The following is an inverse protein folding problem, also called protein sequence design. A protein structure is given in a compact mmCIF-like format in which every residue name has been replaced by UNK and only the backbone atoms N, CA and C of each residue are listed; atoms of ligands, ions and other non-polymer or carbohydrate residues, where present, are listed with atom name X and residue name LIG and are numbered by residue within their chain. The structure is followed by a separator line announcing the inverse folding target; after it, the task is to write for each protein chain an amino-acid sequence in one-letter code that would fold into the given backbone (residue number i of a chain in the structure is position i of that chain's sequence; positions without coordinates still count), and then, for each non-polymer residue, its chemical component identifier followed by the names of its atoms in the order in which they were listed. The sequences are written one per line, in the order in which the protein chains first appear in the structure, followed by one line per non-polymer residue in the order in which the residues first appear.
data_IF_684549163709
#
_entry.id   IF_684549163709
#
_cell.length_a   1.000
_cell.length_b   1.000
_cell.length_c   1.000
_cell.angle_alpha   90.00
_cell.angle_beta   90.00
_cell.angle_gamma   90.00
#
_symmetry.space_group_name_H-M   'P 1'
#
loop_
_entity.id
_entity.type
_entity.pdbx_description
1 polymer ?
#
# COMPACT_ATOMS: atom_id res chain seq x y z
N UNK A 1 14.32 15.45 5.66
CA UNK A 1 12.94 16.31 6.29
C UNK A 1 13.18 16.92 7.74
N UNK A 2 12.98 17.83 7.94
CA UNK A 2 13.13 18.15 9.37
C UNK A 2 11.44 18.11 10.75
N UNK A 3 10.48 18.01 9.46
CA UNK A 3 9.29 17.42 10.49
C UNK A 3 8.37 16.32 9.33
N UNK A 4 8.98 15.00 9.33
CA UNK A 4 9.07 14.05 8.10
C UNK A 4 6.66 13.74 8.03
N UNK A 5 6.29 14.43 9.61
CA UNK A 5 5.00 13.94 9.37
C UNK A 5 4.20 15.31 8.80
N UNK A 6 4.58 16.43 8.84
CA UNK A 6 4.12 17.33 7.40
C UNK A 6 4.86 17.50 6.35
N UNK A 7 6.15 17.00 6.40
CA UNK A 7 6.90 17.32 4.77
C UNK A 7 6.13 15.83 3.69
N UNK A 8 6.17 14.73 4.07
CA UNK A 8 5.87 13.44 3.49
C UNK A 8 4.64 13.79 2.42
N UNK A 9 3.32 14.27 2.94
CA UNK A 9 2.48 14.27 1.79
C UNK A 9 3.20 14.63 0.32
N UNK A 10 3.86 16.12 0.50
CA UNK A 10 4.13 16.86 -0.41
C UNK A 10 5.39 16.04 -0.98
N UNK A 11 6.15 14.99 -0.30
CA UNK A 11 7.34 14.33 -0.90
C UNK A 11 6.73 13.13 -1.32
N UNK A 12 5.45 12.52 -1.22
CA UNK A 12 4.86 11.34 -1.88
C UNK A 12 4.64 12.20 -3.09
N UNK A 13 3.83 13.23 -3.18
CA UNK A 13 3.56 13.82 -4.35
C UNK A 13 4.39 14.17 -5.43
N UNK A 14 5.98 14.52 -4.58
CA UNK A 14 7.10 14.61 -5.93
C UNK A 14 7.26 13.74 -6.46
N UNK A 15 7.17 12.50 -5.37
CA UNK A 15 7.94 10.96 -6.22
C UNK A 15 7.24 10.32 -7.07
N UNK A 16 5.44 10.59 -7.15
CA UNK A 16 4.55 9.82 -7.26
C UNK A 16 3.87 10.72 -9.20
N UNK A 17 3.81 12.06 -8.40
CA UNK A 17 2.52 12.60 -9.07
C UNK A 17 3.20 14.19 -9.94
N UNK A 18 4.67 14.60 -9.44
CA UNK A 18 5.11 15.73 -10.34
C UNK A 18 4.78 15.91 -11.85
N UNK A 19 4.85 17.14 -12.22
CA UNK A 19 4.46 17.87 -13.56
C UNK A 19 5.60 17.87 -14.12
N UNK A 20 7.26 17.93 -13.63
CA UNK A 20 8.36 18.28 -13.71
C UNK A 20 9.16 16.81 -13.54
N UNK A 21 10.07 16.32 -14.36
CA UNK A 21 10.64 15.08 -14.92
C UNK A 21 11.92 15.62 -13.49
N UNK A 22 12.66 16.55 -13.49
CA UNK A 22 13.30 17.27 -12.40
C UNK A 22 13.11 17.27 -11.11
N UNK A 23 11.46 17.34 -10.74
CA UNK A 23 11.43 17.48 -9.31
C UNK A 23 11.33 16.17 -8.87
N UNK A 24 10.94 15.30 -9.81
CA UNK A 24 10.55 13.77 -9.50
C UNK A 24 12.33 13.22 -9.02
N UNK A 25 13.02 13.60 -9.60
CA UNK A 25 14.66 13.14 -9.38
C UNK A 25 15.28 13.84 -8.33
N UNK A 26 15.06 15.37 -8.46
CA UNK A 26 15.16 15.68 -7.07
C UNK A 26 14.88 15.33 -5.73
N UNK A 27 13.28 15.01 -6.14
CA UNK A 27 12.80 14.18 -4.38
C UNK A 27 13.46 12.53 -4.17
N UNK A 28 13.93 12.09 -4.93
CA UNK A 28 14.63 10.72 -4.69
C UNK A 28 15.55 11.03 -4.48
N UNK A 29 16.94 12.30 -4.73
CA UNK A 29 17.95 12.15 -4.29
C UNK A 29 18.30 13.16 -3.20
N UNK A 30 16.81 13.75 -2.73
CA UNK A 30 17.29 14.70 -1.76
C UNK A 30 16.55 14.07 -0.51
N UNK A 31 16.13 12.84 -0.70
CA UNK A 31 14.71 12.47 0.37
C UNK A 31 15.33 11.10 0.84
N UNK A 32 15.56 10.36 -0.17
CA UNK A 32 16.13 8.81 -0.20
C UNK A 32 17.79 8.84 0.45
N UNK A 33 18.03 8.43 1.87
CA UNK A 33 19.40 7.68 1.73
C UNK A 33 19.95 6.96 0.49
N UNK A 34 21.95 7.51 0.28
CA UNK A 34 22.77 7.13 -0.83
C UNK A 34 22.28 5.38 -0.63
N UNK A 35 22.00 4.98 0.53
CA UNK A 35 22.18 2.85 0.13
C UNK A 35 20.10 2.65 0.69
N UNK A 36 19.64 3.25 0.33
CA UNK A 36 18.14 3.07 0.71
C UNK A 36 17.72 1.77 0.24
N UNK A 37 16.97 1.30 0.45
CA UNK A 37 16.10 -0.26 -0.39
C UNK A 37 14.94 0.28 -0.79
N UNK A 38 14.19 -0.73 -1.78
CA UNK A 38 12.45 -0.61 -2.27
C UNK A 38 12.31 -1.88 -2.16
N UNK A 39 10.67 -1.89 -1.84
CA UNK A 39 10.07 -3.50 -1.57
C UNK A 39 8.51 -2.98 -2.59
N UNK A 40 8.66 -3.72 -3.76
CA UNK A 40 7.31 -3.17 -4.40
C UNK A 40 7.16 -4.62 -5.06
N UNK A 41 6.03 -4.56 -5.18
CA UNK A 41 5.07 -6.51 -5.90
C UNK A 41 5.47 -7.00 -6.99
N UNK A 42 6.56 -5.82 -7.49
CA UNK A 42 6.61 -5.90 -9.15
C UNK A 42 8.19 -6.04 -9.04
N UNK A 43 8.78 -5.56 -8.20
CA UNK A 43 10.13 -4.91 -8.32
C UNK A 43 10.78 -4.96 -6.65
N UNK A 44 12.46 -5.09 -6.83
CA UNK A 44 13.03 -5.27 -5.66
C UNK A 44 14.17 -4.61 -5.52
N UNK A 45 14.80 -3.35 -4.61
CA UNK A 45 15.90 -3.05 -4.58
C UNK A 45 16.29 -3.41 -3.40
N UNK A 46 17.48 -3.96 -3.27
CA UNK A 46 18.46 -3.91 -1.85
C UNK A 46 19.07 -3.08 -1.11
N UNK A 47 19.72 -3.10 0.16
CA UNK A 47 20.14 -1.76 0.05
C UNK A 47 21.71 -2.39 -0.07
N UNK A 48 22.15 -1.23 -0.70
CA UNK A 48 23.94 -1.66 -1.27
C UNK A 48 24.33 -0.22 -1.57
N UNK A 49 25.54 0.00 -1.35
CA UNK A 49 26.04 1.48 -2.10
C UNK A 49 25.22 2.12 -2.78
N UNK A 50 24.86 3.12 -2.89
CA UNK A 50 24.23 4.00 -4.64
C UNK A 50 23.29 3.14 -4.55
N UNK A 51 22.34 2.43 -3.95
CA UNK A 51 21.18 1.52 -4.77
C UNK A 51 20.07 2.51 -4.45
N UNK A 52 20.01 3.72 -4.38
CA UNK A 52 19.52 5.25 -4.40
C UNK A 52 19.46 5.33 -5.73
N UNK A 53 20.37 5.37 -6.65
CA UNK A 53 20.09 5.50 -8.07
C UNK A 53 19.39 4.73 -8.69
N UNK A 54 19.32 3.08 -8.53
CA UNK A 54 18.45 2.25 -8.65
C UNK A 54 17.77 2.48 -8.58
N UNK A 55 16.82 2.56 -7.34
CA UNK A 55 15.79 3.81 -6.92
C UNK A 55 15.16 4.52 -7.95
N UNK A 56 16.10 5.66 -8.32
CA UNK A 56 15.62 6.56 -9.19
C UNK A 56 15.11 5.73 -10.78
N UNK A 57 15.95 4.96 -11.10
CA UNK A 57 15.58 4.16 -12.58
C UNK A 57 14.53 3.82 -12.34
N UNK A 58 13.80 2.69 -11.13
CA UNK A 58 12.18 2.78 -10.74
C UNK A 58 11.11 3.99 -10.96
N UNK A 59 11.24 4.79 -10.34
CA UNK A 59 10.42 6.31 -10.44
C UNK A 59 10.63 6.56 -11.57
N UNK A 60 11.65 6.39 -12.52
CA UNK A 60 11.55 7.11 -13.68
C UNK A 60 10.99 5.86 -15.17
N UNK A 61 11.42 4.89 -14.46
CA UNK A 61 10.52 3.94 -15.79
C UNK A 61 8.62 3.80 -15.19
N UNK A 62 8.20 4.17 -13.61
CA UNK A 62 7.05 4.23 -13.71
C UNK A 62 6.45 5.56 -14.15
N UNK A 63 7.52 6.73 -14.34
CA UNK A 63 6.85 8.04 -14.76
C UNK A 63 7.03 7.60 -16.75
N UNK A 64 7.98 6.92 -16.81
CA UNK A 64 7.33 6.63 -18.77
C UNK A 64 6.29 6.19 -18.73
N UNK A 65 6.41 4.58 -17.72
CA UNK A 65 5.29 3.90 -18.05
C UNK A 65 3.99 4.43 -17.64
N UNK A 66 3.68 5.53 -16.67
CA UNK A 66 2.61 6.52 -16.70
C UNK A 66 2.46 7.47 -16.36
N UNK A 67 2.59 8.37 -16.88
CA UNK A 67 3.25 9.80 -17.12
C UNK A 67 2.05 10.98 -16.57
N UNK A 68 0.71 10.55 -16.32
CA UNK A 68 0.18 11.45 -15.65
C UNK A 68 -0.90 10.87 -14.63
N UNK A 69 -0.02 10.01 -13.70
CA UNK A 69 0.00 9.72 -12.41
C UNK A 69 -0.78 10.51 -11.83
N UNK A 70 -2.33 10.23 -10.75
CA UNK A 70 -2.78 11.03 -10.02
C UNK A 70 -2.58 10.31 -8.68
N UNK A 71 -1.79 10.85 -7.66
CA UNK A 71 -2.11 10.08 -6.41
C UNK A 71 -2.43 11.15 -5.36
N UNK A 72 -3.67 10.47 -4.44
CA UNK A 72 -4.33 11.04 -3.19
C UNK A 72 -3.69 10.09 -1.78
N UNK A 73 -3.17 10.78 -1.22
CA UNK A 73 -2.92 10.61 -0.14
C UNK A 73 -4.14 10.68 0.79
N UNK A 74 -4.95 9.62 0.98
CA UNK A 74 -6.14 9.45 1.90
C UNK A 74 -5.41 9.52 4.12
N UNK A 75 -4.61 9.03 4.13
CA UNK A 75 -4.27 8.92 5.58
C UNK A 75 -2.56 8.25 5.82
N UNK A 76 -2.31 9.41 7.07
CA UNK A 76 -0.79 9.46 7.44
C UNK A 76 -0.79 8.68 8.93
N UNK A 77 0.09 7.39 9.24
CA UNK A 77 0.15 7.45 10.81
C UNK A 77 1.90 7.52 10.36
N UNK A 78 2.37 8.40 11.52
CA UNK A 78 3.78 8.82 11.98
C UNK A 78 4.19 7.62 13.37
N UNK A 79 4.96 7.08 13.36
CA UNK A 79 5.45 6.46 14.92
C UNK A 79 6.83 6.84 14.85
N UNK A 80 6.70 7.73 15.62
CA UNK A 80 8.21 8.66 16.03
C UNK A 80 9.20 7.68 16.79
N UNK A 81 8.65 6.73 17.35
CA UNK A 81 9.55 5.57 18.46
C UNK A 81 10.60 4.98 17.68
N UNK A 82 9.48 4.40 16.44
CA UNK A 82 10.40 3.20 15.33
C UNK A 82 10.48 4.21 13.80
N UNK A 83 10.65 5.82 14.13
CA UNK A 83 10.74 6.39 12.98
C UNK A 83 10.00 6.02 11.30
N UNK A 84 8.50 5.86 11.34
CA UNK A 84 7.84 4.69 10.97
C UNK A 84 6.59 5.52 10.43
N UNK A 85 6.98 5.66 9.06
CA UNK A 85 5.80 6.58 8.11
C UNK A 85 4.38 5.47 7.45
N UNK A 86 3.97 5.25 7.73
CA UNK A 86 2.57 4.67 7.13
C UNK A 86 1.88 5.45 6.14
N UNK A 87 1.35 5.52 5.06
CA UNK A 87 0.77 6.23 3.70
C UNK A 87 -0.33 5.40 3.62
N UNK A 88 -1.17 5.87 3.32
CA UNK A 88 -2.57 4.79 2.66
C UNK A 88 -2.80 6.16 1.26
N UNK A 89 -2.70 5.24 -0.04
CA UNK A 89 -2.58 6.68 -1.27
C UNK A 89 -3.59 5.67 -2.06
N UNK A 90 -4.35 6.45 -3.08
CA UNK A 90 -5.40 5.88 -3.66
C UNK A 90 -4.54 6.56 -5.13
N UNK A 91 -4.14 5.90 -5.83
CA UNK A 91 -3.11 6.43 -7.42
C UNK A 91 -4.40 5.62 -8.64
N UNK A 92 -4.33 7.36 -9.52
CA UNK A 92 -5.49 6.68 -10.68
C UNK A 92 -3.75 6.58 -11.95
N UNK A 93 -3.80 5.13 -12.39
CA UNK A 93 -2.57 4.39 -12.98
C UNK A 93 -3.33 4.47 -14.35
N UNK A 94 -2.36 5.19 -15.66
CA UNK A 94 -2.70 4.59 -16.73
C UNK A 94 -1.39 4.60 -17.58
N UNK A 95 -1.76 3.06 -17.95
CA UNK A 95 -0.25 3.15 -19.28
C UNK A 95 -0.79 3.70 -20.11
N UNK A 96 1.01 3.94 -20.39
CA UNK A 96 1.13 4.59 -21.91
C UNK A 96 0.88 4.04 -23.01
N UNK A 97 1.08 2.58 -22.59
CA UNK A 97 0.80 1.46 -24.13
C UNK A 97 -0.22 0.60 -24.02
N UNK A 98 -1.02 0.77 -23.12
CA UNK A 98 -2.47 0.13 -22.62
C UNK A 98 -3.47 0.69 -23.05
N UNK A 99 -4.17 -0.34 -23.87
CA UNK A 99 -5.75 0.17 -24.54
C UNK A 99 -6.56 0.45 -24.01
N UNK A 100 -6.41 -0.26 -22.63
CA UNK A 100 -7.49 -0.17 -21.42
C UNK A 100 -7.93 1.00 -20.14
N UNK A 101 -8.90 1.57 -20.21
CA UNK A 101 -8.96 3.05 -18.88
C UNK A 101 -7.87 2.63 -17.60
N UNK A 102 -7.95 4.07 -17.46
CA UNK A 102 -6.69 4.21 -16.18
C UNK A 102 -8.12 3.68 -15.14
N UNK A 103 -7.04 2.73 -14.48
CA UNK A 103 -7.44 2.25 -13.04
C UNK A 103 -7.20 2.62 -11.68
N UNK A 104 -7.92 2.64 -11.05
CA UNK A 104 -7.76 3.02 -9.37
C UNK A 104 -7.43 1.95 -8.91
N UNK A 105 -5.97 2.69 -8.00
CA UNK A 105 -5.26 0.90 -7.03
C UNK A 105 -5.22 1.78 -5.41
N UNK A 106 -5.80 1.24 -4.16
CA UNK A 106 -5.50 1.62 -3.50
C UNK A 106 -4.46 0.72 -2.99
N UNK A 107 -3.52 1.57 -2.41
CA UNK A 107 -2.07 0.64 -1.61
C UNK A 107 -1.52 1.54 -0.21
N UNK A 108 -0.99 0.73 0.44
CA UNK A 108 -0.45 0.57 1.53
C UNK A 108 1.05 1.18 1.23
N UNK A 109 1.90 2.42 1.71
CA UNK A 109 3.46 2.56 1.65
C UNK A 109 4.11 2.64 3.12
N UNK A 110 4.77 2.28 3.19
CA UNK A 110 5.54 2.11 4.37
C UNK A 110 6.87 2.44 3.97
N UNK A 111 7.57 3.48 5.00
CA UNK A 111 8.58 4.05 4.90
C UNK A 111 9.48 4.24 6.25
N UNK A 112 10.65 3.21 6.31
CA UNK A 112 11.66 3.63 7.53
C UNK A 112 12.53 4.19 6.92
N UNK A 113 12.35 5.61 7.85
CA UNK A 113 13.09 6.53 8.13
C UNK A 113 14.16 6.58 8.53
N UNK A 114 15.56 7.24 8.59
CA UNK A 114 16.96 6.97 9.28
C UNK A 114 17.41 8.54 9.37
N UNK A 115 17.62 9.24 10.44
CA UNK A 115 18.25 10.20 11.07
C UNK A 115 19.51 10.51 11.13
N UNK A 116 19.93 11.57 9.91
CA UNK A 116 21.14 11.73 9.48
C UNK A 116 21.09 13.43 10.41
N UNK A 117 22.12 13.86 10.95
CA UNK A 117 22.58 15.16 11.02
C UNK A 117 21.25 16.61 11.63
N UNK A 118 20.02 15.56 12.33
CA UNK A 118 18.90 16.18 12.27
C UNK A 118 17.82 16.56 11.23
N UNK A 119 18.19 15.84 10.21
CA UNK A 119 17.34 15.64 9.19
C UNK A 119 17.05 13.77 8.88
N UNK A 120 15.87 13.49 8.96
CA UNK A 120 14.92 12.29 8.15
C UNK A 120 15.37 12.13 6.64
N UNK A 121 15.75 10.74 6.63
CA UNK A 121 15.80 10.41 4.92
C UNK A 121 14.91 8.81 4.98
N UNK A 122 14.26 8.60 3.69
CA UNK A 122 14.05 7.68 3.41
C UNK A 122 14.75 6.07 3.40
N UNK A 123 15.34 5.25 4.26
CA UNK A 123 15.95 4.13 4.18
C UNK A 123 15.50 3.18 3.79
N UNK A 124 14.19 2.71 3.75
CA UNK A 124 13.59 1.81 3.15
C UNK A 124 11.95 1.84 2.62
N UNK A 125 11.43 1.55 1.66
CA UNK A 125 10.47 1.97 0.86
C UNK A 125 9.64 0.45 0.49
N UNK A 126 8.33 0.16 1.32
CA UNK A 126 7.65 -0.98 1.49
C UNK A 126 6.07 -0.71 0.41
N UNK A 127 6.03 -1.19 -0.55
CA UNK A 127 4.86 -0.76 -1.05
C UNK A 127 3.77 -2.27 -1.12
N UNK A 128 2.65 -1.93 -0.40
CA UNK A 128 1.91 -3.41 -0.14
C UNK A 128 0.28 -3.23 -0.99
N UNK A 129 0.55 -3.38 -2.55
CA UNK A 129 -1.18 -3.84 -3.02
C UNK A 129 -1.43 -5.24 -2.87
N UNK A 130 -2.82 -5.16 -3.32
CA UNK A 130 -3.55 -6.28 -2.72
C UNK A 130 -3.36 -6.87 -4.10
N UNK A 131 -3.43 -8.26 -3.95
CA UNK A 131 -2.95 -9.22 -5.68
C UNK A 131 -4.01 -8.61 -7.04
N UNK A 132 -4.99 -8.44 -6.52
CA UNK A 132 -6.19 -7.75 -7.61
C UNK A 132 -5.94 -6.25 -8.72
N UNK A 133 -5.18 -5.31 -7.33
CA UNK A 133 -4.94 -4.23 -8.43
C UNK A 133 -3.35 -4.22 -9.01
N UNK A 134 -2.39 -5.07 -8.56
CA UNK A 134 -1.30 -5.49 -9.18
C UNK A 134 -2.00 -5.69 -10.39
N UNK A 135 -3.14 -7.03 -10.83
CA UNK A 135 -3.15 -7.11 -12.06
C UNK A 135 -4.39 -5.99 -12.30
N UNK A 136 -4.68 -5.41 -11.73
CA UNK A 136 -5.61 -3.90 -12.22
C UNK A 136 -4.47 -2.89 -13.27
N UNK A 137 -3.45 -2.29 -12.63
CA UNK A 137 -2.54 -2.22 -13.12
C UNK A 137 -1.72 -2.61 -14.09
N UNK A 138 -1.84 -3.57 -14.51
CA UNK A 138 -1.15 -4.46 -15.38
C UNK A 138 -1.72 -4.67 -17.04
N UNK A 139 -3.05 -5.59 -16.40
CA UNK A 139 -4.37 -5.98 -17.38
C UNK A 139 -5.64 -6.18 -16.37
N UNK A 140 -5.92 -4.92 -16.48
CA UNK A 140 -7.41 -5.04 -15.66
C UNK A 140 -8.59 -5.89 -15.97
N UNK A 141 -8.70 -6.45 -17.20
CA UNK A 141 -9.86 -7.20 -17.65
C UNK A 141 -9.44 -8.99 -17.12
N UNK A 142 -8.17 -8.96 -16.58
CA UNK A 142 -8.28 -9.92 -15.18
C UNK A 142 -8.47 -9.43 -14.02
N UNK A 143 -8.35 -8.95 -13.43
CA UNK A 143 -8.14 -7.98 -11.96
C UNK A 143 -10.24 -9.02 -11.74
N UNK A 144 -11.21 -8.57 -12.41
CA UNK A 144 -12.49 -9.71 -11.94
C UNK A 144 -12.36 -10.91 -12.10
N UNK A 145 -11.70 -11.39 -12.50
CA UNK A 145 -11.41 -13.06 -12.87
C UNK A 145 -10.81 -13.33 -11.38
N UNK A 146 -9.40 -12.81 -11.06
CA UNK A 146 -8.94 -13.03 -9.89
C UNK A 146 -9.81 -12.96 -9.05
N UNK A 147 -10.22 -11.71 -8.48
CA UNK A 147 -11.20 -11.21 -7.87
C UNK A 147 -12.90 -12.51 -7.64
N UNK A 148 -13.02 -13.00 -8.42
CA UNK A 148 -14.11 -13.97 -8.76
C UNK A 148 -13.23 -15.62 -7.93
N UNK A 149 -12.45 -15.69 -7.97
CA UNK A 149 -11.44 -17.01 -7.41
C UNK A 149 -10.70 -16.86 -6.10
N UNK A 150 -10.61 -15.37 -5.28
CA UNK A 150 -10.90 -14.83 -4.15
C UNK A 150 -12.04 -15.52 -3.77
N UNK A 151 -12.70 -15.09 -4.03
CA UNK A 151 -14.20 -15.18 -3.53
C UNK A 151 -14.77 -17.05 -3.55
N UNK A 152 -14.26 -17.48 -4.25
CA UNK A 152 -14.49 -18.80 -4.66
C UNK A 152 -13.73 -19.47 -3.36
N UNK A 153 -12.62 -19.30 -2.85
CA UNK A 153 -11.55 -19.92 -2.20
C UNK A 153 -12.16 -19.77 -0.91
N UNK A 154 -12.85 -18.49 -0.41
CA UNK A 154 -13.10 -18.11 0.85
C UNK A 154 -14.64 -19.43 1.20
N UNK A 155 -15.57 -19.41 -0.30
CA UNK A 155 -16.48 -20.43 -0.09
C UNK A 155 -15.48 -22.00 0.15
N UNK A 156 -14.94 -22.34 -0.47
CA UNK A 156 -14.51 -23.57 -0.65
C UNK A 156 -13.85 -24.02 0.88
N UNK A 157 -12.95 -22.91 1.56
CA UNK A 157 -12.31 -22.50 3.22
C UNK A 157 -13.23 -22.86 3.75
N UNK A 158 -14.67 -22.08 3.71
CA UNK A 158 -15.27 -22.53 4.61
C UNK A 158 -16.42 -23.65 4.73
N UNK A 159 -15.92 -23.97 3.47
CA UNK A 159 -16.80 -25.93 3.76
C UNK A 159 -15.81 -26.67 3.77
N UNK A 160 -14.46 -26.67 3.88
CA UNK A 160 -13.33 -27.26 4.57
C UNK A 160 -13.35 -27.61 6.12
N UNK A 161 -13.61 -25.95 6.14
CA UNK A 161 -13.94 -25.64 7.63
C UNK A 161 -14.93 -26.59 8.48
N UNK A 162 -15.74 -26.61 7.75
CA UNK A 162 -17.24 -26.83 8.31
C UNK A 162 -17.36 -28.27 8.16
N UNK A 163 -16.68 -28.93 7.38
CA UNK A 163 -16.03 -30.76 7.35
C UNK A 163 -15.35 -31.42 8.15
N UNK A 164 -14.24 -30.48 8.52
CA UNK A 164 -13.29 -30.48 9.83
C UNK A 164 -14.46 -30.04 11.36
N UNK A 165 -15.16 -29.38 11.50
CA UNK A 165 -15.59 -29.18 12.67
C UNK A 165 -16.39 -30.34 12.81
N UNK A 166 -17.41 -30.96 11.81
CA UNK A 166 -18.15 -32.31 11.68
C UNK A 166 -17.55 -33.62 12.34
N UNK A 167 -16.02 -33.81 11.96
CA UNK A 167 -15.17 -34.57 12.51
C UNK A 167 -14.79 -34.57 13.97
N UNK A 168 -14.81 -33.47 14.02
CA UNK A 168 -14.14 -32.88 15.53
C UNK A 168 -12.77 -32.47 15.88
N UNK A 169 -11.83 -32.17 14.61
CA UNK A 169 -10.87 -31.72 14.80
C UNK A 169 -10.91 -30.46 14.98
N UNK A 170 -11.88 -29.62 14.95
CA UNK A 170 -11.93 -28.17 15.37
C UNK A 170 -13.20 -27.81 16.20
N UNK A 171 -13.16 -28.22 17.95
CA UNK A 171 -14.32 -27.44 18.41
C UNK A 171 -14.05 -26.80 19.41
N UNK A 172 -14.42 -24.94 19.59
CA UNK A 172 -14.26 -23.83 19.51
C UNK A 172 -15.22 -24.19 21.09
N UNK A 173 -14.33 -23.22 22.81
CA UNK A 173 -15.60 -23.46 23.85
C UNK A 173 -16.98 -22.82 22.82
N UNK A 174 -17.93 -23.02 23.42
CA UNK A 174 -19.42 -22.63 23.24
C UNK A 174 -19.35 -20.87 23.68
N UNK A 175 -18.27 -20.86 24.91
CA UNK A 175 -18.65 -19.66 25.55
C UNK A 175 -18.58 -18.04 24.44
N UNK A 176 -17.35 -18.70 23.76
CA UNK A 176 -17.12 -17.20 22.30
C UNK A 176 -17.83 -17.32 21.59
N UNK A 177 -19.01 -17.97 21.74
CA UNK A 177 -19.99 -17.98 20.13
C UNK A 177 -21.18 -17.62 20.24
N UNK A 178 -21.49 -16.98 21.45
CA UNK A 178 -22.68 -16.24 21.67
C UNK A 178 -22.80 -14.53 21.61
N UNK A 179 -22.87 -13.64 20.73
CA UNK A 179 -23.41 -12.30 20.37
C UNK A 179 -23.19 -11.61 19.30
N UNK A 180 -24.38 -12.11 18.49
CA UNK A 180 -24.76 -11.58 17.60
C UNK A 180 -26.09 -11.75 17.41
N UNK A 181 -27.48 -11.87 18.20
CA UNK A 181 -28.53 -11.51 17.89
C UNK A 181 -29.29 -10.92 18.81
N UNK A 182 -30.05 -9.80 19.20
CA UNK A 182 -29.90 -8.94 19.99
C UNK A 182 -29.94 -7.87 20.44
N UNK A 183 -30.32 -6.70 19.42
CA UNK A 183 -30.91 -5.36 19.43
C UNK A 183 -32.34 -5.55 19.88
N UNK A 184 -32.18 -5.24 21.50
CA UNK A 184 -33.72 -4.88 22.04
C UNK A 184 -33.10 -3.39 22.71
N UNK A 185 -33.25 -2.15 21.94
CA UNK A 185 -32.99 -1.06 22.67
C UNK A 185 -34.08 -1.04 22.89
N UNK A 186 -34.12 -0.90 24.57
CA UNK A 186 -35.09 -0.75 25.46
C UNK A 186 -34.57 0.57 25.68
N UNK A 187 -35.62 1.75 24.99
CA UNK A 187 -35.79 2.97 24.98
C UNK A 187 -36.22 3.22 26.47
N UNK A 188 -35.30 4.33 27.43
CA UNK A 188 -35.53 4.64 28.64
C UNK A 188 -36.39 5.45 28.29
N UNK A 189 -37.72 5.54 28.70
CA UNK A 189 -38.53 6.66 29.07
C UNK A 189 -38.81 6.96 30.54
N UNK A 190 -38.40 8.05 31.04
CA UNK A 190 -38.32 8.98 31.97
C UNK A 190 -39.19 8.42 32.77
N UNK A 191 -39.05 8.56 34.32
CA UNK A 191 -39.14 8.74 35.40
C UNK A 191 -38.21 9.37 36.28
#
# INVERSE_FOLDING_TARGET
MQNPQREIVQIAQLLTSSAESDAQQKAVLNYFTTNASLRDPLCVVESSPNSRDTILGVYQWYRILSPNTRSNIQSILYDRELDLIDLEIVQVFKARFSPFKPAESRFLIRLSMREDNGLHYIARQENFLQPDDVLNILIPPLAPLLRLGLNAAAIVYNMNARALQATGLWKPDPKFGTRVSGRSVQESKTN
#
